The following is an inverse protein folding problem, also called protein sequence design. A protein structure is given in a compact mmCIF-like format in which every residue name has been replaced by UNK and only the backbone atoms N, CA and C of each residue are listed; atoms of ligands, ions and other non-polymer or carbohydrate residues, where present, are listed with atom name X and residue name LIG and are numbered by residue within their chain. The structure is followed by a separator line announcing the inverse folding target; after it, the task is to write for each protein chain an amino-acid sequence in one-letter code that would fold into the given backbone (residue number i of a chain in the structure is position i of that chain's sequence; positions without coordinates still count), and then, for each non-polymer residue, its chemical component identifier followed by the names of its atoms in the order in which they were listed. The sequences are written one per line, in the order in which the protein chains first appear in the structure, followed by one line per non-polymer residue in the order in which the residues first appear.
data_IF_902773593669
#
_entry.id   IF_902773593669
#
_cell.length_a   1.000
_cell.length_b   1.000
_cell.length_c   1.000
_cell.angle_alpha   90.00
_cell.angle_beta   90.00
_cell.angle_gamma   90.00
#
_symmetry.space_group_name_H-M   'P 1'
#
loop_
_entity.id
_entity.type
_entity.pdbx_description
1 polymer ?
#
# COMPACT_ATOMS: atom_id res chain seq x y z
N UNK A 1 -6.04 -5.47 -4.33
CA UNK A 1 -6.71 -4.04 -3.29
C UNK A 1 -5.96 -2.69 -4.36
N UNK A 2 -4.45 -2.65 -4.96
CA UNK A 2 -4.39 -1.51 -5.87
C UNK A 2 -5.32 -0.87 -6.62
N UNK A 3 -6.03 -1.49 -7.73
CA UNK A 3 -7.14 -0.80 -7.96
C UNK A 3 -8.38 -0.74 -7.33
N UNK A 4 -8.88 -0.90 -6.02
CA UNK A 4 -9.98 -0.62 -5.30
C UNK A 4 -9.74 0.39 -4.65
N UNK A 5 -8.68 0.58 -3.38
CA UNK A 5 -7.66 1.76 -2.87
C UNK A 5 -7.59 2.41 -3.41
N UNK A 6 -6.93 2.43 -4.27
CA UNK A 6 -6.28 3.91 -5.08
C UNK A 6 -7.11 4.71 -6.18
N UNK A 7 -8.10 3.58 -6.75
CA UNK A 7 -8.40 4.05 -7.67
C UNK A 7 -10.15 3.78 -7.64
N UNK A 8 -10.72 3.86 -6.62
CA UNK A 8 -12.44 3.44 -6.58
C UNK A 8 -12.69 4.32 -5.38
N UNK A 9 -12.12 3.93 -3.99
CA UNK A 9 -12.17 4.44 -3.15
C UNK A 9 -11.15 5.86 -2.56
N UNK A 10 -10.10 5.97 -3.17
CA UNK A 10 -8.77 7.40 -3.07
C UNK A 10 -7.98 7.00 -1.94
N UNK A 11 -8.06 5.95 -0.81
CA UNK A 11 -8.03 6.15 0.56
C UNK A 11 -6.33 5.99 0.31
N UNK A 12 -5.36 5.49 -0.95
CA UNK A 12 -4.19 5.42 -1.22
C UNK A 12 -3.80 5.92 -2.31
N UNK A 13 -2.69 6.39 -2.56
CA UNK A 13 -2.09 7.28 -3.69
C UNK A 13 -2.39 6.49 -4.70
N UNK A 14 -2.73 6.72 -6.17
CA UNK A 14 -2.82 8.16 -6.52
C UNK A 14 -3.68 8.58 -5.86
N UNK A 15 -4.52 8.51 -5.29
CA UNK A 15 -6.10 8.85 -4.60
C UNK A 15 -6.95 9.68 -5.29
N UNK A 16 -7.14 9.02 -6.38
CA UNK A 16 -8.42 8.65 -7.81
C UNK A 16 -9.87 8.40 -7.00
N UNK A 17 -10.69 9.17 -7.43
CA UNK A 17 -11.90 8.52 -6.44
C UNK A 17 -12.99 9.51 -7.17
N UNK A 18 -14.20 9.18 -7.31
CA UNK A 18 -15.63 9.81 -7.80
C UNK A 18 -16.90 9.23 -6.84
N UNK A 19 -17.85 10.46 -6.37
CA UNK A 19 -18.76 9.79 -5.87
C UNK A 19 -19.62 8.72 -6.45
N UNK A 20 -20.31 7.99 -5.81
CA UNK A 20 -20.12 8.11 -4.08
C UNK A 20 -19.56 7.31 -3.32
N UNK A 21 -18.26 7.22 -4.13
CA UNK A 21 -16.89 6.16 -3.33
C UNK A 21 -15.98 7.15 -2.33
N UNK A 22 -16.14 8.62 -2.69
CA UNK A 22 -15.36 9.29 -2.03
C UNK A 22 -15.52 10.99 -2.57
N UNK A 23 -14.61 11.40 -2.35
CA UNK A 23 -14.76 12.93 -2.52
C UNK A 23 -13.06 13.21 -3.41
N UNK A 24 -12.69 12.59 -4.08
CA UNK A 24 -11.63 13.10 -4.79
C UNK A 24 -11.53 13.95 -5.75
N UNK A 25 -10.43 14.97 -5.94
CA UNK A 25 -9.92 15.88 -6.59
C UNK A 25 -10.38 15.43 -8.00
N UNK A 26 -10.32 14.13 -8.38
CA UNK A 26 -9.81 13.64 -9.85
C UNK A 26 -10.33 11.76 -9.40
N UNK A 27 -10.94 11.33 -10.76
CA UNK A 27 -10.80 10.20 -10.99
C UNK A 27 -11.81 9.41 -11.74
N UNK A 28 -12.25 8.04 -11.65
CA UNK A 28 -13.70 7.75 -11.97
C UNK A 28 -13.89 6.35 -11.72
N UNK A 29 -14.24 6.07 -10.22
CA UNK A 29 -14.30 5.34 -9.27
C UNK A 29 -15.21 4.09 -10.16
N UNK A 30 -15.83 4.15 -11.64
CA UNK A 30 -16.38 2.89 -11.52
C UNK A 30 -15.49 2.16 -13.11
N UNK A 31 -14.75 3.34 -13.28
CA UNK A 31 -13.70 2.84 -15.03
C UNK A 31 -12.52 2.58 -14.41
N UNK A 32 -11.53 3.52 -14.09
CA UNK A 32 -10.36 3.66 -13.16
C UNK A 32 -10.14 1.92 -12.70
N UNK A 33 -10.82 1.55 -11.79
CA UNK A 33 -10.22 0.17 -11.30
C UNK A 33 -10.28 -0.74 -12.53
N UNK A 34 -11.43 -0.75 -13.72
CA UNK A 34 -11.31 -1.63 -14.66
C UNK A 34 -9.94 -1.66 -15.27
N UNK A 35 -9.16 -0.31 -15.72
CA UNK A 35 -8.21 -0.14 -16.45
C UNK A 35 -6.85 -0.76 -15.88
N UNK A 36 -6.92 -0.26 -14.17
CA UNK A 36 -5.89 -0.49 -13.73
C UNK A 36 -5.51 -2.00 -13.86
N UNK A 37 -6.94 -2.54 -13.32
CA UNK A 37 -6.80 -4.44 -13.05
C UNK A 37 -6.16 -4.65 -14.68
N UNK A 38 -6.47 -4.21 -15.58
CA UNK A 38 -6.42 -4.78 -17.21
C UNK A 38 -4.75 -4.65 -17.16
N UNK A 39 -4.04 -3.64 -16.88
CA UNK A 39 -2.74 -3.04 -17.05
C UNK A 39 -2.27 -4.05 -16.34
N UNK A 40 -2.23 -4.18 -14.85
CA UNK A 40 -2.18 -4.98 -14.11
C UNK A 40 -1.49 -6.48 -14.48
N UNK A 41 -2.76 -6.97 -14.98
CA UNK A 41 -2.50 -8.54 -15.69
C UNK A 41 -1.74 -8.24 -16.89
N UNK A 42 -2.18 -7.39 -17.40
CA UNK A 42 -0.62 -7.69 -18.69
C UNK A 42 0.56 -7.26 -18.19
N UNK A 43 0.71 -6.68 -17.29
CA UNK A 43 2.33 -6.54 -16.87
C UNK A 43 2.77 -7.87 -16.47
N UNK A 44 1.73 -8.24 -15.41
CA UNK A 44 2.09 -9.23 -14.59
C UNK A 44 2.59 -10.55 -15.88
N UNK A 45 1.75 -10.80 -16.66
CA UNK A 45 1.87 -11.77 -17.92
C UNK A 45 2.98 -11.84 -18.71
N UNK A 46 3.32 -10.09 -18.97
CA UNK A 46 4.69 -10.12 -19.76
C UNK A 46 5.85 -10.60 -18.73
N UNK A 47 5.53 -9.63 -17.78
CA UNK A 47 6.77 -10.25 -16.62
C UNK A 47 6.81 -11.91 -16.34
N UNK A 48 5.99 -12.95 -16.01
CA UNK A 48 6.02 -13.85 -16.04
C UNK A 48 6.79 -14.63 -17.48
N UNK A 49 6.29 -14.27 -18.57
CA UNK A 49 6.83 -14.51 -20.40
C UNK A 49 8.61 -14.30 -20.33
N UNK A 50 8.69 -13.11 -19.61
CA UNK A 50 10.33 -12.67 -19.23
C UNK A 50 10.59 -13.57 -18.57
N UNK A 51 10.72 -13.78 -16.94
CA UNK A 51 11.07 -14.81 -16.13
C UNK A 51 11.27 -16.28 -16.79
N UNK A 52 10.33 -16.97 -17.62
CA UNK A 52 10.28 -17.83 -18.01
C UNK A 52 11.59 -17.84 -18.93
N UNK A 53 11.25 -16.94 -20.21
CA UNK A 53 12.55 -17.35 -21.15
C UNK A 53 13.63 -16.84 -20.73
N UNK A 54 14.22 -16.48 -19.48
CA UNK A 54 15.53 -15.88 -19.31
C UNK A 54 16.28 -16.17 -18.07
N UNK A 55 15.18 -16.50 -16.84
CA UNK A 55 15.56 -16.57 -15.65
C UNK A 55 15.24 -17.72 -14.97
N UNK A 56 14.47 -18.16 -15.36
CA UNK A 56 13.58 -19.45 -14.72
C UNK A 56 14.39 -20.75 -14.88
N UNK A 57 15.17 -20.93 -13.46
CA UNK A 57 16.31 -22.05 -13.37
C UNK A 57 14.93 -22.93 -12.70
N UNK A 58 15.08 -23.45 -11.51
CA UNK A 58 13.91 -24.00 -10.47
C UNK A 58 12.67 -22.98 -10.09
N UNK A 59 12.76 -22.23 -10.40
CA UNK A 59 11.98 -21.28 -9.07
C UNK A 59 10.56 -21.27 -10.04
N UNK A 60 9.34 -20.20 -9.42
CA UNK A 60 8.38 -20.42 -9.31
C UNK A 60 8.04 -18.97 -9.60
N UNK A 61 6.83 -18.50 -10.39
CA UNK A 61 6.30 -17.50 -10.49
C UNK A 61 4.95 -17.66 -9.98
N UNK A 62 4.12 -15.99 -9.12
CA UNK A 62 2.75 -16.74 -9.02
C UNK A 62 2.29 -14.79 -9.21
N UNK A 63 0.55 -14.47 -8.97
CA UNK A 63 0.15 -13.57 -8.24
C UNK A 63 -0.45 -13.68 -7.22
N UNK A 64 -0.45 -12.86 -6.05
CA UNK A 64 -0.87 -12.87 -4.87
C UNK A 64 -2.07 -11.87 -5.12
N UNK A 65 -3.08 -12.51 -4.45
CA UNK A 65 -4.31 -11.73 -4.15
C UNK A 65 -5.26 -11.81 -2.74
N UNK A 66 -5.41 -10.76 -2.27
CA UNK A 66 -6.20 -10.02 -0.98
C UNK A 66 -7.61 -11.11 -1.70
N UNK A 67 -7.98 -12.43 -1.00
CA UNK A 67 -9.28 -12.51 -0.95
C UNK A 67 -10.06 -12.90 0.53
N UNK A 68 -11.00 -12.29 0.17
CA UNK A 68 -12.10 -12.29 1.36
C UNK A 68 -13.04 -13.77 0.87
N UNK A 69 -13.80 -14.36 1.86
CA UNK A 69 -14.97 -15.27 1.70
C UNK A 69 -15.95 -14.53 1.87
N UNK A 70 -16.99 -14.47 1.20
CA UNK A 70 -18.32 -13.52 1.50
C UNK A 70 -19.54 -14.77 1.54
N UNK A 71 -20.06 -14.75 3.05
CA UNK A 71 -21.54 -16.01 3.11
C UNK A 71 -22.85 -15.26 2.62
N UNK A 72 -23.42 -15.40 2.16
CA UNK A 72 -25.36 -14.92 1.66
C UNK A 72 -25.62 -14.42 2.81
N UNK A 73 -25.93 -13.11 3.04
CA UNK A 73 -26.50 -12.40 4.20
C UNK A 73 -28.03 -13.17 4.74
N UNK A 74 -28.74 -13.52 3.84
CA UNK A 74 -30.33 -14.20 4.30
C UNK A 74 -30.43 -15.35 2.63
N UNK A 75 -31.20 -14.56 2.01
CA UNK A 75 -32.05 -15.30 1.53
C UNK A 75 -30.87 -16.17 -0.36
N UNK A 76 -32.02 -16.39 -0.95
CA UNK A 76 -30.99 -17.18 -2.40
C UNK A 76 -31.05 -16.21 -3.09
N UNK A 77 -31.12 -15.01 -3.40
CA UNK A 77 -30.80 -14.27 -3.78
C UNK A 77 -29.15 -13.59 -3.64
N UNK A 78 -29.13 -13.88 -2.15
CA UNK A 78 -27.70 -13.09 -1.86
C UNK A 78 -26.23 -14.37 -2.38
N UNK A 79 -26.87 -15.65 -2.05
CA UNK A 79 -26.61 -16.82 -2.69
C UNK A 79 -25.52 -16.46 -4.13
N UNK A 80 -26.86 -15.77 -4.89
CA UNK A 80 -25.97 -15.95 -6.53
C UNK A 80 -25.24 -14.27 -6.19
N UNK A 81 -26.03 -13.42 -5.19
CA UNK A 81 -24.88 -12.42 -4.91
C UNK A 81 -23.46 -13.16 -4.64
N UNK A 82 -23.21 -13.74 -3.42
CA UNK A 82 -21.88 -14.00 -3.26
C UNK A 82 -21.03 -14.55 -4.35
N UNK A 83 -22.02 -15.41 -5.26
CA UNK A 83 -20.93 -15.84 -6.42
C UNK A 83 -20.56 -14.96 -7.21
N UNK A 84 -21.39 -14.30 -7.62
CA UNK A 84 -20.95 -12.70 -8.75
C UNK A 84 -19.86 -11.67 -7.76
N UNK A 85 -19.72 -12.05 -7.09
CA UNK A 85 -19.33 -10.78 -6.02
C UNK A 85 -17.68 -11.71 -5.99
N UNK A 86 -17.50 -13.20 -5.74
CA UNK A 86 -16.00 -14.03 -5.84
C UNK A 86 -16.02 -13.82 -7.17
N UNK A 87 -16.81 -13.93 -8.12
CA UNK A 87 -16.38 -13.34 -9.69
C UNK A 87 -15.48 -11.91 -9.73
N UNK A 88 -15.96 -10.90 -8.81
CA UNK A 88 -15.91 -9.79 -8.98
C UNK A 88 -14.21 -9.15 -8.39
N UNK A 89 -13.81 -10.33 -7.47
CA UNK A 89 -12.76 -10.52 -6.72
C UNK A 89 -11.77 -11.07 -6.52
N UNK A 90 -12.17 -12.38 -6.88
CA UNK A 90 -11.31 -13.50 -7.40
C UNK A 90 -11.10 -13.93 -8.77
N UNK A 91 -12.43 -13.77 -9.69
CA UNK A 91 -12.14 -14.48 -11.45
C UNK A 91 -11.83 -13.27 -11.59
N UNK A 92 -11.80 -11.76 -11.51
CA UNK A 92 -11.74 -10.55 -12.29
C UNK A 92 -9.55 -10.78 -12.32
N UNK A 93 -9.71 -11.44 -11.54
CA UNK A 93 -7.77 -11.62 -11.35
C UNK A 93 -7.27 -13.28 -12.14
N UNK A 94 -7.78 -14.25 -11.57
CA UNK A 94 -7.12 -15.61 -12.25
C UNK A 94 -8.38 -16.15 -13.02
N UNK A 95 -9.35 -15.67 -13.62
CA UNK A 95 -9.88 -16.00 -14.74
C UNK A 95 -9.58 -16.08 -15.93
N UNK A 96 -8.64 -14.35 -15.57
CA UNK A 96 -8.08 -14.21 -16.78
C UNK A 96 -6.57 -15.23 -17.83
N UNK A 97 -5.79 -15.33 -16.07
CA UNK A 97 -4.51 -15.85 -15.78
C UNK A 97 -4.90 -17.33 -16.23
N UNK A 98 -5.96 -17.62 -15.98
CA UNK A 98 -5.87 -19.64 -16.11
C UNK A 98 -6.32 -20.03 -17.63
N UNK A 99 -8.09 -19.13 -17.82
CA UNK A 99 -9.01 -19.36 -18.64
C UNK A 99 -8.28 -18.65 -19.88
N UNK A 100 -7.76 -17.42 -20.01
CA UNK A 100 -7.58 -16.20 -20.75
C UNK A 100 -8.47 -15.36 -21.21
N UNK A 101 -9.54 -15.12 -20.01
CA UNK A 101 -10.31 -13.81 -20.45
C UNK A 101 -11.09 -13.84 -18.81
N UNK A 102 -11.90 -12.77 -19.07
CA UNK A 102 -12.27 -12.02 -17.79
C UNK A 102 -13.94 -12.93 -17.42
N UNK A 103 -14.17 -13.53 -16.00
CA UNK A 103 -15.45 -14.46 -15.85
C UNK A 103 -16.69 -13.54 -16.74
N UNK A 104 -17.41 -14.50 -17.45
CA UNK A 104 -18.64 -14.13 -18.57
C UNK A 104 -19.39 -13.48 -17.48
N UNK A 105 -19.53 -13.01 -16.18
CA UNK A 105 -20.60 -12.51 -15.18
C UNK A 105 -20.11 -10.92 -15.43
N UNK A 106 -18.83 -10.65 -14.94
CA UNK A 106 -18.13 -9.56 -15.06
C UNK A 106 -18.78 -8.33 -16.53
N UNK A 107 -18.32 -9.65 -17.63
CA UNK A 107 -18.69 -9.17 -19.14
C UNK A 107 -20.20 -8.77 -19.07
N UNK A 108 -21.47 -9.56 -18.39
CA UNK A 108 -22.46 -9.40 -18.83
C UNK A 108 -22.46 -8.05 -17.79
N UNK A 109 -22.48 -7.42 -17.13
CA UNK A 109 -22.92 -6.08 -15.91
C UNK A 109 -21.79 -5.30 -16.59
N UNK A 110 -20.54 -5.48 -16.86
CA UNK A 110 -19.86 -4.29 -16.86
C UNK A 110 -19.76 -3.74 -18.73
N UNK A 111 -20.45 -4.68 -19.52
CA UNK A 111 -20.25 -4.06 -20.71
C UNK A 111 -19.04 -4.19 -21.71
N UNK A 112 -19.36 -2.94 -21.78
CA UNK A 112 -18.17 -2.49 -22.93
C UNK A 112 -17.28 -1.28 -21.82
N UNK A 113 -17.80 -1.43 -20.61
CA UNK A 113 -16.47 -0.58 -19.77
C UNK A 113 -15.91 -1.67 -19.62
N UNK A 114 -15.62 -3.39 -19.53
CA UNK A 114 -14.80 -3.98 -18.98
C UNK A 114 -13.74 -3.80 -20.37
N UNK A 115 -12.28 -3.68 -20.10
CA UNK A 115 -11.57 -3.96 -21.20
C UNK A 115 -11.30 -5.47 -22.09
N UNK A 116 -11.32 -5.51 -22.98
CA UNK A 116 -10.88 -6.70 -23.45
C UNK A 116 -9.35 -7.40 -23.97
N UNK A 117 -8.76 -8.14 -23.75
CA UNK A 117 -7.72 -9.22 -24.17
C UNK A 117 -7.71 -8.83 -25.71
N UNK A 118 -6.68 -8.68 -26.45
CA UNK A 118 -6.22 -8.61 -27.49
C UNK A 118 -5.84 -10.57 -28.20
N UNK A 119 -6.10 -10.56 -29.05
CA UNK A 119 -5.51 -12.33 -29.29
C UNK A 119 -3.54 -12.19 -28.97
N UNK A 120 -3.58 -11.01 -29.31
CA UNK A 120 -1.58 -10.95 -28.74
C UNK A 120 -1.54 -11.29 -27.05
N UNK A 121 -2.40 -10.18 -26.66
CA UNK A 121 -2.89 -10.40 -25.08
C UNK A 121 -2.78 -11.81 -24.40
N UNK A 122 -4.00 -12.61 -24.92
CA UNK A 122 -4.71 -14.01 -24.60
C UNK A 122 -3.52 -14.75 -24.62
N UNK A 123 -2.25 -14.88 -25.56
CA UNK A 123 -0.98 -15.85 -25.98
C UNK A 123 -0.15 -16.06 -24.59
N UNK A 124 -0.05 -14.71 -23.62
CA UNK A 124 0.86 -14.80 -22.69
C UNK A 124 0.20 -14.73 -21.22
N UNK A 125 -1.04 -14.33 -21.51
CA UNK A 125 -2.17 -14.21 -20.21
C UNK A 125 -2.58 -15.53 -19.91
N UNK A 126 -2.88 -16.28 -20.41
CA UNK A 126 -3.41 -18.05 -20.36
C UNK A 126 -2.04 -18.24 -19.95
N UNK A 127 -2.06 -19.00 -18.78
CA UNK A 127 -0.96 -20.15 -17.92
C UNK A 127 -0.29 -18.89 -17.73
N UNK A 128 0.15 -17.90 -17.22
CA UNK A 128 1.10 -16.30 -16.66
C UNK A 128 0.69 -17.12 -15.36
N UNK A 129 1.25 -18.23 -14.39
CA UNK A 129 1.43 -18.68 -12.77
C UNK A 129 1.52 -20.23 -13.24
N UNK A 130 2.33 -19.98 -12.07
CA UNK A 130 3.17 -21.73 -11.81
C UNK A 130 2.25 -22.23 -10.55
N UNK A 131 1.79 -20.92 -9.66
CA UNK A 131 0.95 -21.13 -8.38
C UNK A 131 -0.50 -20.09 -8.21
N UNK A 132 -1.17 -20.50 -7.48
CA UNK A 132 -2.18 -19.49 -7.01
C UNK A 132 -2.18 -19.19 -5.34
N UNK A 133 -1.81 -17.64 -5.25
CA UNK A 133 -1.69 -17.31 -3.79
C UNK A 133 -2.47 -16.33 -3.38
N UNK A 134 -3.00 -16.71 -1.94
CA UNK A 134 -3.91 -15.91 -1.46
C UNK A 134 -3.22 -15.34 0.02
N UNK A 135 -4.03 -13.94 0.28
CA UNK A 135 -3.91 -13.19 1.21
C UNK A 135 -5.08 -13.29 1.89
N UNK A 136 -5.62 -14.23 3.28
CA UNK A 136 -6.77 -14.42 3.43
C UNK A 136 -6.74 -13.91 5.14
N UNK A 137 -7.97 -12.57 5.02
CA UNK A 137 -8.26 -12.07 6.77
C UNK A 137 -9.22 -11.98 7.47
N UNK A 138 -10.54 -12.14 6.78
CA UNK A 138 -11.75 -12.21 6.98
C UNK A 138 -12.93 -12.57 6.06
N UNK A 139 -13.95 -13.31 6.70
CA UNK A 139 -14.94 -13.59 6.00
C UNK A 139 -16.06 -11.98 6.54
N UNK A 140 -17.29 -11.71 4.93
CA UNK A 140 -18.18 -11.07 5.53
C UNK A 140 -19.48 -11.91 4.84
N UNK A 141 -20.55 -11.14 4.86
CA UNK A 141 -21.97 -11.53 4.55
C UNK A 141 -21.90 -10.44 3.23
N UNK A 142 -22.81 -10.96 2.22
CA UNK A 142 -23.24 -10.32 1.49
C UNK A 142 -24.28 -10.24 1.22
N UNK A 143 -25.33 -8.93 0.71
CA UNK A 143 -26.58 -8.75 0.15
C UNK A 143 -26.66 -8.67 -1.36
N UNK A 144 -27.78 -9.14 -1.67
CA UNK A 144 -28.13 -8.92 -3.69
C UNK A 144 -28.82 -7.02 -3.40
N UNK A 145 -27.77 -6.58 -4.37
CA UNK A 145 -28.30 -4.82 -4.33
C UNK A 145 -28.76 -5.18 -6.46
N UNK A 146 -29.19 -5.98 -6.87
CA UNK A 146 -29.91 -6.52 -8.05
C UNK A 146 -31.00 -6.01 -8.48
N UNK A 147 -32.07 -7.35 -7.22
CA UNK A 147 -33.56 -6.84 -7.01
C UNK A 147 -33.88 -6.82 -5.53
N UNK A 148 -32.60 -5.53 -4.57
CA UNK A 148 -33.34 -4.84 -3.26
C UNK A 148 -32.39 -3.92 -3.29
N UNK A 149 -33.56 -2.79 -2.45
CA UNK A 149 -32.67 -2.07 -2.13
C UNK A 149 -31.38 -1.40 -1.39
N UNK A 150 -30.12 -0.74 -2.08
CA UNK A 150 -29.04 -0.34 -1.14
C UNK A 150 -28.35 0.91 -1.07
N UNK A 151 -27.43 1.28 -1.03
CA UNK A 151 -26.19 2.40 -1.05
C UNK A 151 -26.24 2.49 -2.12
N UNK A 152 -26.13 3.66 -2.23
CA UNK A 152 -25.41 4.38 -3.85
C UNK A 152 -24.30 3.84 -4.53
N UNK A 153 -23.40 3.57 -3.30
CA UNK A 153 -21.95 2.48 -3.17
C UNK A 153 -22.63 1.30 -3.96
N UNK A 154 -23.48 0.12 -3.20
CA UNK A 154 -23.70 -1.24 -3.47
C UNK A 154 -24.52 -1.33 -4.67
N UNK A 155 -24.84 0.09 -5.24
CA UNK A 155 -25.98 0.05 -6.48
C UNK A 155 -25.02 0.14 -7.30
N UNK A 156 -23.74 0.35 -8.30
CA UNK A 156 -23.19 0.14 -9.16
C UNK A 156 -22.38 -1.18 -9.74
N UNK A 157 -22.27 -0.62 -11.15
CA UNK A 157 -21.88 -2.64 -11.72
C UNK A 157 -20.37 -2.77 -11.27
N UNK A 158 -19.47 -1.95 -10.84
CA UNK A 158 -18.00 -2.01 -10.41
C UNK A 158 -18.06 -2.77 -9.06
N UNK A 159 -19.49 -2.63 -8.28
CA UNK A 159 -19.73 -3.74 -6.98
C UNK A 159 -20.67 -4.85 -7.16
N UNK A 160 -20.72 -5.53 -8.28
CA UNK A 160 -21.48 -6.16 -8.95
C UNK A 160 -22.70 -6.26 -8.30
N UNK A 161 -23.58 -4.91 -8.33
CA UNK A 161 -24.78 -4.90 -7.12
C UNK A 161 -24.97 -5.55 -6.08
N UNK A 162 -23.58 -5.48 -5.27
CA UNK A 162 -23.67 -5.92 -3.47
C UNK A 162 -23.13 -4.95 -2.89
N UNK A 163 -24.07 -4.97 -1.31
CA UNK A 163 -22.76 -5.09 -0.53
C UNK A 163 -22.94 -5.73 0.54
N UNK A 164 -21.79 -5.46 1.38
CA UNK A 164 -20.99 -6.06 2.23
C UNK A 164 -21.09 -5.45 3.79
N UNK A 165 -21.56 -6.93 4.47
CA UNK A 165 -21.74 -6.49 6.11
C UNK A 165 -21.49 -7.18 6.83
N UNK A 166 -21.00 -7.15 7.85
CA UNK A 166 -20.25 -8.12 9.63
C UNK A 166 -21.41 -8.47 9.97
N UNK A 167 -22.73 -7.90 9.58
CA UNK A 167 -23.70 -8.13 10.59
C UNK A 167 -24.73 -9.04 9.83
N UNK A 168 -24.98 -9.64 11.22
CA UNK A 168 -26.68 -10.72 10.39
C UNK A 168 -26.88 -10.53 11.44
N UNK A 169 -28.36 -10.07 11.66
CA UNK A 169 -29.54 -9.78 12.43
C UNK A 169 -28.96 -8.92 13.48
N UNK A 170 -28.23 -8.53 13.88
CA UNK A 170 -27.28 -7.21 14.76
C UNK A 170 -26.25 -7.52 15.47
N UNK A 171 -25.53 -9.43 14.44
CA UNK A 171 -24.58 -10.32 15.54
C UNK A 171 -23.69 -10.58 14.39
N UNK A 172 -22.72 -10.15 14.93
CA UNK A 172 -20.91 -10.13 14.11
C UNK A 172 -21.09 -11.42 13.46
N UNK A 173 -20.19 -11.72 12.28
CA UNK A 173 -19.93 -12.79 11.78
C UNK A 173 -19.01 -13.68 12.71
N UNK A 174 -17.92 -12.41 13.48
CA UNK A 174 -17.03 -13.06 14.24
C UNK A 174 -16.13 -11.68 14.90
N UNK A 175 -15.41 -12.47 16.15
CA UNK A 175 -14.65 -11.39 16.94
C UNK A 175 -13.99 -10.08 15.82
N UNK A 176 -14.45 -8.77 16.07
CA UNK A 176 -13.55 -7.96 15.40
C UNK A 176 -11.93 -8.12 16.08
N UNK A 177 -10.92 -8.18 14.66
CA UNK A 177 -9.80 -7.68 15.27
C UNK A 177 -9.11 -6.23 15.47
N UNK A 178 -7.73 -5.65 15.71
CA UNK A 178 -7.58 -4.54 16.15
C UNK A 178 -7.40 -3.82 14.82
N UNK A 179 -7.74 -4.20 13.66
CA UNK A 179 -8.17 -3.31 12.28
C UNK A 179 -9.23 -3.18 12.08
N UNK A 180 -10.30 -2.25 12.06
CA UNK A 180 -11.43 -1.91 11.57
C UNK A 180 -12.05 -2.60 10.68
N UNK A 181 -12.58 -3.54 10.46
CA UNK A 181 -13.44 -4.19 8.91
C UNK A 181 -12.91 -5.60 9.14
N UNK A 182 -11.93 -5.98 9.85
CA UNK A 182 -11.79 -7.32 9.80
C UNK A 182 -11.85 -7.90 11.22
N UNK A 183 -12.44 -9.54 10.83
CA UNK A 183 -13.37 -10.37 11.68
C UNK A 183 -13.00 -12.00 12.25
N UNK A 184 -12.60 -12.20 13.03
CA UNK A 184 -12.15 -13.77 13.29
C UNK A 184 -13.01 -14.65 12.73
N UNK A 185 -13.06 -15.28 11.21
CA UNK A 185 -13.59 -15.90 11.00
C UNK A 185 -13.08 -17.24 9.97
N UNK A 186 -12.54 -18.28 11.56
CA UNK A 186 -11.61 -19.34 10.71
C UNK A 186 -12.28 -20.44 10.00
N UNK A 187 -13.74 -20.58 9.93
CA UNK A 187 -14.40 -21.28 8.80
C UNK A 187 -14.32 -20.66 7.61
N UNK A 188 -14.01 -19.09 7.11
CA UNK A 188 -13.57 -18.64 6.42
C UNK A 188 -13.01 -18.98 5.40
N UNK A 189 -11.31 -19.35 6.08
CA UNK A 189 -10.38 -20.17 5.45
C UNK A 189 -10.45 -21.21 4.46
N UNK A 190 -11.24 -22.41 5.26
CA UNK A 190 -11.19 -23.21 4.78
C UNK A 190 -12.27 -23.63 4.09
N UNK A 191 -13.37 -22.53 3.81
CA UNK A 191 -14.31 -22.17 2.20
C UNK A 191 -13.82 -21.42 0.74
N UNK A 192 -12.51 -20.59 1.81
CA UNK A 192 -11.55 -20.27 0.58
C UNK A 192 -10.91 -21.22 0.06
N UNK A 193 -9.99 -22.11 0.59
CA UNK A 193 -9.49 -23.14 0.54
C UNK A 193 -10.22 -24.02 -0.85
N UNK A 194 -12.09 -24.44 -0.46
CA UNK A 194 -12.69 -25.46 -1.42
C UNK A 194 -13.07 -24.90 -2.58
N UNK A 195 -12.97 -23.28 -2.41
CA UNK A 195 -13.17 -22.69 -3.75
C UNK A 195 -12.24 -22.85 -4.52
N UNK A 196 -11.11 -22.03 -4.28
CA UNK A 196 -10.04 -21.86 -4.92
C UNK A 196 -9.96 -23.67 -5.65
N UNK A 197 -9.82 -24.40 -4.55
CA UNK A 197 -9.49 -26.20 -5.44
C UNK A 197 -10.50 -26.54 -6.32
N UNK A 198 -12.17 -26.08 -6.23
CA UNK A 198 -13.00 -26.56 -7.23
C UNK A 198 -13.37 -25.78 -8.09
N UNK A 199 -12.74 -24.27 -8.08
CA UNK A 199 -12.41 -23.62 -9.17
C UNK A 199 -11.14 -23.52 -10.66
N UNK A 200 -9.96 -23.99 -9.81
CA UNK A 200 -9.05 -24.18 -9.93
C UNK A 200 -8.28 -24.98 -9.93
N UNK A 201 -8.63 -26.55 -10.08
CA UNK A 201 -8.25 -27.70 -9.66
C UNK A 201 -6.85 -28.08 -9.84
N UNK A 202 -6.34 -27.98 -11.06
CA UNK A 202 -5.06 -28.12 -11.87
C UNK A 202 -4.03 -27.27 -11.24
N UNK A 203 -4.32 -26.55 -10.18
CA UNK A 203 -3.64 -25.25 -9.15
C UNK A 203 -3.09 -25.29 -8.66
N UNK A 204 -1.52 -25.31 -7.95
CA UNK A 204 -1.18 -25.49 -6.45
C UNK A 204 -1.59 -23.94 -5.60
N UNK A 205 -1.30 -24.15 -4.53
CA UNK A 205 -2.42 -22.99 -3.79
C UNK A 205 -1.40 -22.65 -2.60
N UNK A 206 -0.74 -21.53 -2.44
CA UNK A 206 -0.12 -20.78 -1.49
C UNK A 206 -0.79 -20.05 -0.65
N UNK A 207 -0.97 -19.97 0.77
CA UNK A 207 -1.49 -18.44 1.83
C UNK A 207 -0.13 -18.40 2.09
N UNK A 208 -0.04 -16.95 1.80
CA UNK A 208 1.20 -15.98 1.68
C UNK A 208 0.99 -14.69 2.77
N UNK A 209 -0.01 -14.68 3.50
CA UNK A 209 -0.47 -13.94 4.29
C UNK A 209 -1.48 -14.53 5.52
N UNK A 210 -1.68 -15.11 6.52
CA UNK A 210 -2.49 -15.08 7.70
C UNK A 210 -1.60 -14.74 8.69
N UNK A 211 -1.91 -13.18 9.40
CA UNK A 211 -1.19 -12.46 10.23
C UNK A 211 -2.06 -13.11 11.50
N UNK A 212 -3.47 -13.06 12.17
CA UNK A 212 -4.40 -13.34 13.00
C UNK A 212 -4.08 -14.47 13.47
N UNK A 213 -3.84 -15.64 12.52
CA UNK A 213 -3.67 -17.03 13.57
C UNK A 213 -2.41 -17.20 13.58
N UNK A 214 -1.31 -16.46 13.83
CA UNK A 214 -0.40 -16.69 14.19
C UNK A 214 0.31 -15.52 15.08
N UNK A 215 -0.82 -14.54 15.06
CA UNK A 215 -0.37 -13.56 16.20
C UNK A 215 -1.45 -14.23 17.22
N UNK A 216 -2.93 -14.77 17.36
CA UNK A 216 -2.97 -15.84 18.24
C UNK A 216 -2.65 -17.14 18.44
N UNK A 217 -2.24 -17.76 18.05
CA UNK A 217 -1.01 -19.37 18.27
C UNK A 217 -0.45 -18.98 18.94
N UNK A 218 0.51 -17.97 19.31
CA UNK A 218 1.40 -17.15 20.21
C UNK A 218 1.16 -16.58 21.12
N UNK A 219 -0.33 -16.09 21.20
CA UNK A 219 -0.81 -15.26 22.13
C UNK A 219 -0.86 -13.72 22.51
N UNK A 220 0.20 -13.28 21.10
CA UNK A 220 0.70 -11.83 20.56
C UNK A 220 -0.15 -10.75 20.81
N UNK A 221 -1.47 -10.58 20.68
CA UNK A 221 -2.49 -9.88 20.75
C UNK A 221 -1.92 -9.28 21.83
N UNK A 222 -2.64 -7.46 22.34
CA UNK A 222 -2.54 -7.00 23.41
C UNK A 222 -1.34 -6.56 23.62
N UNK A 223 0.24 -6.37 23.35
CA UNK A 223 1.38 -5.77 23.72
C UNK A 223 1.70 -4.93 22.98
N UNK A 224 1.08 -4.13 22.04
CA UNK A 224 1.29 -3.22 21.27
C UNK A 224 0.32 -2.14 21.50
N UNK A 225 -1.25 -2.57 21.66
CA UNK A 225 -2.23 -1.40 22.30
C UNK A 225 -2.57 -0.99 23.28
N UNK A 226 -1.73 -1.85 24.25
CA UNK A 226 -1.80 -1.73 25.99
C UNK A 226 -2.92 -2.34 26.54
N UNK A 227 -3.93 -3.33 25.70
CA UNK A 227 -4.44 -4.52 26.06
C UNK A 227 -4.08 -5.84 27.18
N UNK A 228 -3.09 -6.14 27.15
CA UNK A 228 -1.69 -6.64 27.72
C UNK A 228 -0.83 -6.15 28.87
N UNK A 229 -0.82 -4.92 29.63
CA UNK A 229 0.61 -4.43 29.92
C UNK A 229 1.33 -5.63 30.86
N UNK A 230 2.56 -4.84 30.71
CA UNK A 230 3.51 -5.06 31.03
C UNK A 230 3.68 -6.10 32.70
N UNK A 231 3.51 -7.03 32.95
CA UNK A 231 3.58 -7.46 34.35
C UNK A 231 5.17 -6.78 35.34
N UNK A 232 4.96 -6.44 36.19
CA UNK A 232 5.67 -6.28 37.53
C UNK A 232 7.39 -7.37 37.61
N UNK A 233 8.54 -6.94 37.27
CA UNK A 233 9.27 -7.79 37.08
C UNK A 233 10.03 -8.59 37.89
N UNK A 234 9.38 -7.85 39.67
CA UNK A 234 9.68 -8.41 40.58
C UNK A 234 9.04 -8.53 41.58
N UNK A 235 8.27 -9.46 41.94
CA UNK A 235 7.05 -9.93 43.06
C UNK A 235 7.47 -8.88 44.63
N UNK A 236 6.54 -8.68 44.96
CA UNK A 236 6.29 -8.14 46.31
C UNK A 236 6.92 -8.71 47.20
N UNK A 237 8.58 -8.40 47.64
CA UNK A 237 8.67 -8.79 48.90
C UNK A 237 8.14 -8.98 50.30
N UNK A 238 7.75 -10.36 50.55
CA UNK A 238 7.00 -10.30 52.10
C UNK A 238 7.45 -9.95 53.44
N UNK A 239 9.07 -9.98 53.35
CA UNK A 239 10.41 -9.59 54.35
C UNK A 239 10.84 -8.95 53.88
N UNK A 240 11.99 -8.34 54.78
CA UNK A 240 13.07 -7.39 54.60
C UNK A 240 14.03 -8.12 54.85
N UNK A 241 14.60 -8.50 53.55
CA UNK A 241 16.32 -9.46 53.15
C UNK A 241 16.45 -9.86 52.56
N UNK A 242 15.27 -10.48 51.42
CA UNK A 242 15.27 -11.80 50.72
C UNK A 242 15.51 -11.10 49.17
N UNK A 243 16.31 -11.83 48.32
CA UNK A 243 16.39 -10.94 47.13
C UNK A 243 14.76 -11.40 46.04
N UNK A 244 14.38 -10.01 45.72
CA UNK A 244 13.10 -10.01 45.18
C UNK A 244 13.16 -11.43 43.96
N UNK A 245 12.19 -12.19 44.04
CA UNK A 245 11.84 -13.33 43.06
C UNK A 245 11.21 -12.63 42.04
N UNK A 246 11.65 -12.84 40.74
CA UNK A 246 11.46 -12.70 39.36
C UNK A 246 9.99 -13.55 38.85
N UNK A 247 9.33 -11.90 38.44
CA UNK A 247 7.63 -12.32 38.42
C UNK A 247 7.37 -13.36 37.04
N UNK A 248 7.00 -14.99 37.43
CA UNK A 248 6.97 -15.54 36.01
C UNK A 248 6.08 -14.92 35.00
N UNK A 249 4.74 -14.15 35.27
CA UNK A 249 4.29 -13.66 34.58
C UNK A 249 5.01 -12.28 33.56
N UNK A 250 5.86 -12.10 34.27
CA UNK A 250 6.44 -11.12 33.59
C UNK A 250 7.77 -11.62 32.44
N UNK A 251 8.32 -12.75 32.80
CA UNK A 251 9.12 -13.49 31.66
C UNK A 251 8.23 -14.39 30.29
N UNK A 252 6.89 -14.55 30.90
CA UNK A 252 6.16 -14.96 29.80
C UNK A 252 5.78 -14.22 28.77
N UNK A 253 5.44 -12.79 29.39
CA UNK A 253 5.26 -11.54 29.03
C UNK A 253 6.30 -11.19 27.89
N UNK A 254 7.86 -11.21 28.35
CA UNK A 254 8.71 -10.14 27.54
C UNK A 254 9.10 -11.56 26.46
N UNK A 255 8.71 -13.18 26.84
CA UNK A 255 9.03 -14.49 25.70
C UNK A 255 7.98 -13.71 24.39
N UNK A 256 6.93 -13.61 24.27
CA UNK A 256 5.75 -13.42 23.71
C UNK A 256 6.39 -12.26 23.02
N UNK A 257 6.47 -10.75 23.53
CA UNK A 257 7.17 -9.28 22.88
C UNK A 257 7.96 -9.65 22.24
N UNK A 258 9.42 -10.51 22.71
CA UNK A 258 10.56 -10.29 22.11
C UNK A 258 10.06 -11.46 20.71
N UNK A 259 9.37 -12.37 20.33
CA UNK A 259 8.81 -12.91 19.39
C UNK A 259 7.69 -11.85 18.32
N UNK A 260 7.27 -11.01 18.96
CA UNK A 260 6.46 -10.14 18.36
C UNK A 260 7.66 -9.33 17.78
N UNK A 261 8.42 -8.74 18.49
CA UNK A 261 9.76 -8.01 17.72
C UNK A 261 10.60 -8.30 16.87
N UNK A 262 10.56 -9.97 17.02
CA UNK A 262 11.54 -10.95 16.00
C UNK A 262 10.16 -10.92 14.68
N UNK A 263 9.12 -11.10 14.93
CA UNK A 263 8.12 -11.14 13.87
C UNK A 263 8.09 -9.95 12.86
N UNK A 264 7.75 -8.95 13.54
CA UNK A 264 8.06 -7.61 13.23
C UNK A 264 9.33 -7.27 12.50
N UNK A 265 10.28 -7.07 12.72
CA UNK A 265 12.11 -7.59 12.13
C UNK A 265 11.89 -7.87 10.53
N UNK A 266 11.62 -9.32 10.45
CA UNK A 266 11.58 -10.23 9.70
C UNK A 266 10.47 -9.28 8.37
N UNK A 267 9.79 -8.34 8.89
CA UNK A 267 9.38 -7.89 7.63
C UNK A 267 9.55 -6.25 7.14
N UNK A 268 10.59 -6.09 7.90
CA UNK A 268 11.21 -4.66 7.38
C UNK A 268 11.99 -4.76 6.29
N UNK A 269 11.90 -3.82 5.64
CA UNK A 269 12.95 -3.30 4.84
C UNK A 269 14.87 -3.02 5.59
N UNK A 270 15.84 -3.22 5.41
CA UNK A 270 16.84 -2.60 5.82
C UNK A 270 16.75 -1.14 6.10
N UNK A 271 16.44 -0.28 5.22
CA UNK A 271 16.39 0.94 5.34
C UNK A 271 14.95 1.48 6.55
N UNK A 272 14.47 0.35 7.19
CA UNK A 272 13.12 0.58 8.75
C UNK A 272 14.16 -0.32 9.75
N UNK A 273 14.80 -0.85 9.33
CA UNK A 273 15.32 -2.08 10.08
C UNK A 273 16.03 -0.62 11.12
N UNK A 274 17.09 0.31 10.89
CA UNK A 274 17.36 0.78 11.45
C UNK A 274 17.10 2.33 11.77
N UNK A 275 16.01 2.44 12.38
CA UNK A 275 15.23 3.57 12.61
C UNK A 275 15.08 2.20 14.06
N UNK A 276 14.60 1.17 14.07
CA UNK A 276 14.06 0.47 15.25
C UNK A 276 14.76 -0.50 15.92
N UNK A 277 16.18 -0.08 15.55
CA UNK A 277 17.42 -0.93 16.45
C UNK A 277 17.58 -0.47 17.68
N UNK A 278 17.74 -1.39 18.80
CA UNK A 278 17.48 -1.06 20.00
C UNK A 278 16.16 -0.41 20.58
N UNK A 279 15.11 -0.83 20.06
CA UNK A 279 13.64 -1.25 20.46
C UNK A 279 13.67 -2.13 21.64
N UNK A 280 13.49 -1.82 22.87
CA UNK A 280 13.27 -2.75 24.24
C UNK A 280 11.47 -3.46 24.34
N UNK A 281 10.77 -3.20 23.03
CA UNK A 281 9.42 -3.95 23.68
C UNK A 281 8.82 -3.30 21.90
N UNK A 282 8.26 -4.36 21.60
CA UNK A 282 7.11 -4.47 20.55
C UNK A 282 6.24 -3.36 20.64
N UNK A 283 5.76 -2.80 21.17
CA UNK A 283 5.51 -1.12 21.48
C UNK A 283 6.25 -0.09 20.86
N UNK A 284 7.30 0.06 22.09
CA UNK A 284 8.34 0.97 21.56
C UNK A 284 8.95 0.65 19.81
N UNK A 285 9.18 -0.54 19.73
CA UNK A 285 9.60 -0.53 18.01
C UNK A 285 8.17 -0.35 17.28
N UNK A 286 7.06 -0.73 17.49
CA UNK A 286 5.20 -0.15 16.66
C UNK A 286 5.63 1.38 16.65
N UNK A 287 6.00 2.50 17.80
CA UNK A 287 5.99 4.05 17.62
C UNK A 287 6.85 4.37 16.97
N UNK A 288 8.39 3.78 17.12
CA UNK A 288 9.59 4.12 16.48
C UNK A 288 9.04 4.32 14.70
N UNK A 289 8.45 3.37 14.21
CA UNK A 289 8.00 2.88 13.09
C UNK A 289 6.82 3.67 12.95
N UNK A 290 6.05 3.98 13.79
CA UNK A 290 4.89 4.89 13.24
C UNK A 290 5.36 6.26 13.06
N UNK A 291 6.28 6.94 13.86
CA UNK A 291 7.06 8.21 13.68
C UNK A 291 7.79 8.08 12.90
N UNK A 292 8.15 7.15 12.40
CA UNK A 292 9.25 7.36 10.95
C UNK A 292 8.70 7.31 10.04
N UNK A 293 7.30 6.73 9.58
CA UNK A 293 6.31 6.35 8.63
C UNK A 293 5.56 7.89 8.62
N UNK A 294 4.92 8.15 9.64
CA UNK A 294 3.96 9.53 9.88
C UNK A 294 5.15 11.17 9.57
N UNK A 295 6.32 11.02 10.09
CA UNK A 295 7.10 11.74 9.40
C UNK A 295 7.22 12.06 7.95
N UNK A 296 7.20 10.80 7.49
CA UNK A 296 7.80 10.47 6.08
C UNK A 296 6.27 10.64 5.07
N UNK A 297 5.32 10.91 5.57
CA UNK A 297 4.33 11.27 4.89
C UNK A 297 4.17 12.79 4.86
N UNK A 298 4.92 13.73 5.33
CA UNK A 298 4.56 14.96 5.72
C UNK A 298 5.51 15.32 5.13
N UNK A 299 7.09 15.01 5.20
CA UNK A 299 8.36 15.52 4.63
C UNK A 299 8.88 15.20 3.36
N UNK A 300 7.48 14.20 2.13
CA UNK A 300 8.07 13.54 1.16
C UNK A 300 8.12 14.46 -0.34
N UNK A 301 7.37 15.96 0.42
CA UNK A 301 6.91 16.58 -0.71
C UNK A 301 7.65 18.23 -1.09
N UNK A 302 8.48 18.95 -0.12
CA UNK A 302 8.91 20.25 -0.02
C UNK A 302 10.35 20.39 0.45
N UNK A 303 10.83 19.96 1.22
CA UNK A 303 12.18 20.54 1.77
C UNK A 303 12.93 19.74 2.42
N UNK A 304 13.73 19.53 1.65
CA UNK A 304 15.16 18.75 1.65
C UNK A 304 16.10 19.92 1.57
N UNK A 305 17.03 20.27 2.07
CA UNK A 305 18.59 20.99 1.56
C UNK A 305 19.23 20.07 0.74
N UNK A 306 19.73 20.65 -0.18
CA UNK A 306 20.75 20.67 -1.20
C UNK A 306 21.41 19.20 -0.60
N UNK A 307 22.22 19.71 0.28
CA UNK A 307 23.12 18.55 1.01
C UNK A 307 22.93 17.41 1.69
N UNK A 308 21.49 17.18 1.72
CA UNK A 308 20.87 16.39 2.35
C UNK A 308 20.37 15.55 1.46
N UNK A 309 19.97 16.20 -0.02
CA UNK A 309 19.38 15.54 -1.17
C UNK A 309 20.62 14.94 -1.77
N UNK A 310 21.89 14.96 -2.13
CA UNK A 310 22.87 14.56 -2.69
C UNK A 310 23.28 13.54 -1.68
N UNK A 311 23.34 13.63 -0.14
CA UNK A 311 24.19 13.18 0.40
C UNK A 311 23.68 11.57 0.40
N UNK A 312 22.48 11.64 0.29
CA UNK A 312 20.84 10.72 -0.29
C UNK A 312 20.96 9.82 -1.36
N UNK A 313 21.25 10.68 -2.48
CA UNK A 313 21.97 10.25 -3.65
C UNK A 313 23.06 9.16 -3.42
N UNK A 314 23.84 10.15 -3.00
CA UNK A 314 25.92 8.88 -2.61
C UNK A 314 25.18 7.67 -2.07
N UNK A 315 24.52 7.53 -1.09
CA UNK A 315 24.15 6.41 -0.15
C UNK A 315 23.17 5.83 -0.95
N UNK A 316 22.80 6.03 -2.26
CA UNK A 316 22.05 5.05 -2.75
C UNK A 316 22.80 4.23 -3.93
N UNK A 317 23.69 5.34 -4.55
CA UNK A 317 24.66 4.62 -5.67
C UNK A 317 25.51 3.74 -5.21
N UNK A 318 26.17 3.93 -3.32
CA UNK A 318 27.00 3.32 -2.64
C UNK A 318 26.23 1.86 -1.88
N UNK A 319 24.95 1.68 -2.05
CA UNK A 319 24.27 0.14 -1.91
C UNK A 319 24.46 -0.18 -3.30
N UNK A 320 24.12 0.10 -4.51
CA UNK A 320 24.10 -0.36 -5.90
C UNK A 320 25.92 -1.09 -6.37
N UNK A 321 26.62 -0.10 -5.72
CA UNK A 321 27.82 -0.77 -5.66
C UNK A 321 27.69 -1.95 -4.99
N UNK A 322 27.73 -1.55 -3.94
CA UNK A 322 27.61 -2.81 -2.82
C UNK A 322 27.05 -4.55 -3.66
N UNK A 323 25.83 -3.95 -4.28
CA UNK A 323 24.94 -5.28 -4.69
C UNK A 323 25.91 -5.30 -6.22
N UNK A 324 26.73 -5.11 -6.62
CA UNK A 324 27.42 -5.41 -7.77
C UNK A 324 26.83 -4.64 -9.27
N UNK A 325 26.38 -3.93 -8.47
CA UNK A 325 25.60 -2.40 -9.82
C UNK A 325 26.98 -1.71 -9.96
N UNK A 326 27.39 -1.29 -11.35
CA UNK A 326 27.74 -0.12 -11.07
C UNK A 326 27.13 0.89 -12.58
N UNK A 327 26.90 1.97 -11.84
CA UNK A 327 25.85 3.63 -12.64
C UNK A 327 27.30 4.04 -13.34
N UNK A 328 26.94 4.33 -14.50
CA UNK A 328 28.28 5.24 -15.38
C UNK A 328 27.69 6.68 -14.59
N UNK A 329 28.31 7.77 -14.51
CA UNK A 329 28.35 9.00 -13.92
C UNK A 329 27.11 9.57 -14.59
N UNK A 330 27.15 9.97 -16.28
CA UNK A 330 25.55 10.19 -17.32
C UNK A 330 24.63 9.65 -16.15
N UNK A 331 24.38 8.55 -16.11
CA UNK A 331 23.15 8.30 -15.21
C UNK A 331 22.81 8.58 -14.10
N UNK A 332 23.87 8.83 -13.13
CA UNK A 332 23.87 9.19 -12.04
C UNK A 332 23.43 10.89 -11.56
N UNK A 333 23.78 11.00 -12.99
CA UNK A 333 23.64 13.00 -13.32
C UNK A 333 22.53 13.35 -13.58
N UNK A 334 21.92 12.08 -14.18
CA UNK A 334 20.49 12.30 -14.85
C UNK A 334 19.24 12.04 -14.05
N UNK A 335 19.72 10.93 -13.16
CA UNK A 335 19.01 10.72 -11.82
C UNK A 335 18.96 11.79 -11.04
N UNK A 336 20.33 12.39 -10.18
CA UNK A 336 19.85 13.45 -9.02
C UNK A 336 19.39 14.69 -9.94
N UNK A 337 18.83 14.49 -11.65
CA UNK A 337 18.76 16.02 -12.43
C UNK A 337 17.24 16.16 -12.06
N UNK A 338 15.94 15.11 -12.07
CA UNK A 338 14.88 14.73 -12.31
C UNK A 338 14.83 15.00 -10.50
N UNK A 339 15.26 14.79 -9.73
CA UNK A 339 14.79 15.21 -8.66
C UNK A 339 14.99 16.04 -7.83
N UNK A 340 15.44 17.23 -8.38
CA UNK A 340 15.38 18.61 -8.16
C UNK A 340 14.37 19.53 -8.43
N UNK A 341 14.03 20.62 -7.72
CA UNK A 341 13.02 21.50 -7.91
C UNK A 341 13.52 22.21 -8.69
N UNK A 342 12.09 23.23 -9.66
CA UNK A 342 12.07 23.59 -10.62
C UNK A 342 12.78 24.76 -10.83
N UNK A 343 13.66 25.66 -9.83
CA UNK A 343 14.30 26.34 -9.65
C UNK A 343 15.57 26.56 -9.92
N UNK A 344 16.17 25.16 -10.26
CA UNK A 344 17.25 24.82 -10.42
C UNK A 344 17.19 24.47 -12.00
N UNK A 345 16.34 24.47 -13.01
CA UNK A 345 16.32 24.07 -14.22
C UNK A 345 17.37 24.75 -14.90
N UNK A 346 17.18 26.32 -14.88
CA UNK A 346 18.53 27.24 -15.51
C UNK A 346 20.27 26.08 -14.99
N UNK A 347 20.60 25.86 -13.90
CA UNK A 347 21.72 25.04 -13.51
C UNK A 347 21.39 23.64 -14.29
N UNK A 348 20.35 23.18 -14.51
CA UNK A 348 20.39 22.15 -15.43
C UNK A 348 20.64 21.99 -16.53
N UNK A 349 20.55 23.01 -17.17
CA UNK A 349 20.27 23.13 -18.21
C UNK A 349 21.93 23.59 -19.16
N UNK A 350 22.82 24.33 -17.95
CA UNK A 350 23.98 25.03 -17.94
C UNK A 350 25.12 23.30 -18.16
N UNK A 351 24.67 22.82 -16.92
CA UNK A 351 25.36 21.77 -16.54
C UNK A 351 25.27 20.63 -18.13
N UNK A 352 24.26 20.05 -18.19
CA UNK A 352 23.69 19.30 -19.55
C UNK A 352 24.68 19.63 -21.29
N UNK A 353 24.59 21.06 -21.06
CA UNK A 353 25.63 21.64 -22.18
C UNK A 353 27.02 21.49 -22.26
N UNK A 354 27.77 21.24 -20.82
CA UNK A 354 29.38 21.33 -20.78
C UNK A 354 30.12 19.59 -21.51
N UNK A 355 30.77 19.69 -21.94
CA UNK A 355 31.32 18.20 -22.71
C UNK A 355 32.91 17.53 -22.11
N UNK A 356 32.72 17.72 -20.55
CA UNK A 356 33.36 17.32 -19.68
C UNK A 356 31.94 16.63 -18.68
N UNK A 357 32.92 15.07 -18.24
CA UNK A 357 32.12 14.21 -17.29
C UNK A 357 32.46 14.71 -15.87
N UNK A 358 31.48 14.87 -15.80
CA UNK A 358 30.84 15.23 -14.00
C UNK A 358 31.11 14.39 -12.71
N UNK A 359 31.93 14.16 -11.82
CA UNK A 359 31.45 13.33 -10.98
C UNK A 359 30.63 13.44 -9.93
N UNK A 360 29.99 12.89 -8.91
CA UNK A 360 28.87 13.33 -8.32
C UNK A 360 29.55 13.91 -7.24
N UNK A 361 30.95 14.00 -6.60
CA UNK A 361 31.10 15.18 -5.74
C UNK A 361 31.50 16.46 -6.03
N UNK A 362 31.92 16.99 -7.72
CA UNK A 362 32.15 17.64 -8.24
C UNK A 362 30.88 18.41 -8.20
N UNK A 363 29.73 17.34 -8.78
CA UNK A 363 27.88 18.22 -8.50
C UNK A 363 27.50 18.38 -7.65
N UNK A 364 27.63 17.77 -6.62
CA UNK A 364 27.49 18.02 -4.85
C UNK A 364 28.39 19.96 -4.64
N UNK A 365 28.94 20.26 -4.97
CA UNK A 365 29.84 21.41 -4.77
C UNK A 365 29.16 22.02 -5.63
N UNK A 366 28.73 22.06 -6.78
CA UNK A 366 28.19 22.70 -8.01
C UNK A 366 26.66 23.21 -7.75
N UNK A 367 26.13 22.16 -6.90
CA UNK A 367 24.59 22.39 -6.60
C UNK A 367 24.55 23.35 -5.27
N UNK A 368 25.73 22.89 -4.04
CA UNK A 368 25.44 24.03 -3.08
C UNK A 368 25.87 25.48 -3.43
N UNK A 369 26.99 25.73 -4.31
CA UNK A 369 27.23 27.00 -4.76
C UNK A 369 25.94 27.66 -5.22
N UNK A 370 25.15 26.80 -6.05
CA UNK A 370 23.89 27.05 -6.60
C UNK A 370 22.84 28.02 -5.92
N UNK A 371 22.62 27.00 -4.84
CA UNK A 371 21.38 27.09 -3.65
C UNK A 371 22.14 28.02 -3.02
N UNK A 372 23.15 28.73 -2.52
CA UNK A 372 23.57 29.99 -2.14
C UNK A 372 23.67 30.92 -2.92
N UNK A 373 24.01 30.82 -4.63
CA UNK A 373 23.75 31.95 -5.27
C UNK A 373 22.27 32.39 -5.13
N UNK A 374 21.60 31.40 -4.93
CA UNK A 374 19.72 31.40 -5.51
C UNK A 374 19.44 32.41 -4.08
N UNK A 375 19.92 32.23 -3.12
CA UNK A 375 19.15 32.39 -1.54
C UNK A 375 19.59 33.60 -1.29
N UNK A 376 21.09 34.36 -1.89
CA UNK A 376 21.22 35.75 -2.20
C UNK A 376 20.64 36.62 -3.26
N UNK A 377 20.34 35.88 -4.27
CA UNK A 377 19.39 36.83 -5.07
C UNK A 377 17.95 37.15 -4.57
N UNK A 378 17.54 35.81 -3.80
CA UNK A 378 16.27 36.45 -3.31
C UNK A 378 16.00 36.97 -1.83
N UNK A 379 17.24 37.54 -1.51
CA UNK A 379 17.64 38.26 -0.46
C UNK A 379 17.74 39.79 -0.80
N UNK A 380 18.12 39.52 -2.45
CA UNK A 380 18.60 40.91 -2.60
C UNK A 380 16.64 41.70 -3.25
N UNK A 381 16.38 41.04 -3.61
CA UNK A 381 14.64 41.20 -4.53
C UNK A 381 13.90 41.66 -2.73
N UNK A 382 14.25 41.60 -1.89
CA UNK A 382 13.50 41.31 -0.59
C UNK A 382 13.51 42.70 -0.43
N UNK A 383 14.32 44.06 -0.54
CA UNK A 383 14.51 44.62 -0.24
C UNK A 383 13.18 46.15 -0.53
N UNK A 384 12.52 46.91 -0.23
CA UNK A 384 11.64 46.94 -0.37
C UNK A 384 11.43 48.96 -0.88
N UNK A 385 10.99 49.15 -2.64
CA UNK A 385 11.36 50.56 -2.96
C UNK A 385 10.07 51.11 -2.26
N UNK A 386 10.13 51.99 -1.87
CA UNK A 386 9.51 53.33 -0.72
C UNK A 386 8.20 53.81 -2.35
N UNK A 387 7.16 53.31 -1.81
CA UNK A 387 6.21 53.76 -2.86
C UNK A 387 5.48 55.57 -2.10
N UNK A 388 5.60 56.18 -3.03
CA UNK A 388 4.95 57.66 -3.21
C UNK A 388 3.29 57.41 -3.53
N UNK A 389 2.58 57.95 -2.34
CA UNK A 389 1.08 58.02 -2.41
C UNK A 389 0.42 58.89 -3.33
N UNK A 390 -0.67 58.52 -4.00
CA UNK A 390 -1.52 59.41 -4.47
C UNK A 390 -2.92 59.21 -3.68
N UNK A 391 -3.65 60.61 -3.43
CA UNK A 391 -4.42 60.28 -2.76
C UNK A 391 -5.43 60.55 -3.86
N UNK A 392 -6.61 59.69 -3.98
CA UNK A 392 -7.82 60.68 -4.84
C UNK A 392 -9.20 60.84 -4.36
N UNK A 393 -10.49 61.29 -4.31
CA UNK A 393 -11.01 62.04 -3.52
C UNK A 393 -12.77 61.18 -3.30
N UNK A 394 -13.03 61.27 -2.12
CA UNK A 394 -14.83 60.48 -2.23
C UNK A 394 -15.65 61.58 -3.08
N UNK A 395 -16.50 60.88 -3.62
CA UNK A 395 -17.60 61.26 -3.68
C UNK A 395 -19.17 60.84 -2.75
N UNK A 396 -19.66 62.11 -2.60
CA UNK A 396 -20.55 62.25 -1.19
C UNK A 396 -21.57 61.73 -3.08
N UNK A 397 -22.87 60.40 -2.42
CA UNK A 397 -24.02 60.45 -2.95
C UNK A 397 -25.11 60.53 -1.61
N UNK A 398 -25.98 62.01 -2.40
CA UNK A 398 -27.36 62.25 -1.08
C UNK A 398 -28.25 62.15 -2.38
N UNK A 399 -29.89 61.50 -2.03
CA UNK A 399 -31.07 61.65 -2.22
C UNK A 399 -31.69 60.81 -1.40
N UNK A 400 -32.75 60.32 -0.45
CA UNK A 400 -34.28 61.40 -1.16
C UNK A 400 -34.97 60.97 -1.16
#
# INVERSE_FOLDING_TARGET
MVAILGYKKGNFPPAHCSPPFGNCSMGNSDREPLIVMHNQLLAHAKAVSLYRTHFQASGSIGITISMQMYEPLDQQLDRKAADRFLAFHVGWIYDPIVYGDYPKKMREILGSELPSFSDEDKKYIKGSLDFISINHYTTKYVKDCFHSSCTDEANRPINAFTETTPYRNGILIGDQMGMPGLYVVPRGMEKVINYIKQKYPNQSIFVTENVSSILKAHSLFGHIDDTLPCPPKHLPSSTLGTNSEINPEYLQWLSRDQALITLINTTLSSSSLAHVVGSVSSKALWLSLEKCYSSNTQSNILDLSIDQYTSRIKALVDKLVAASVSLEDEEILVHTFNGLPTAFNAFRTSIRTRSDNISLEELHTLLISEETTMAKTSAIEAIPTPMAAFHSPQHHDSRG
#
